data_IF_112573779428
#
_entry.id   IF_112573779428
#
_cell.length_a   1.000
_cell.length_b   1.000
_cell.length_c   1.000
_cell.angle_alpha   90.00
_cell.angle_beta   90.00
_cell.angle_gamma   90.00
#
_symmetry.space_group_name_H-M   'P 1'
#
loop_
_entity.id
_entity.type
_entity.pdbx_description
1 polymer ?
#
# COMPACT_ATOMS: atom_id res chain seq x y z
N UNK A 1 7.17 6.92 -34.16
CA UNK A 1 6.56 6.20 -34.30
C UNK A 1 6.15 5.40 -35.44
N UNK A 2 5.41 6.00 -36.25
CA UNK A 2 5.04 5.33 -37.80
C UNK A 2 6.24 4.62 -38.87
N UNK A 3 7.25 5.25 -38.19
CA UNK A 3 8.46 4.14 -39.27
C UNK A 3 9.06 3.30 -38.78
N UNK A 4 9.06 3.10 -37.38
CA UNK A 4 9.09 1.52 -36.74
C UNK A 4 8.09 0.65 -36.69
N UNK A 5 6.91 0.82 -37.00
CA UNK A 5 5.19 0.20 -36.92
C UNK A 5 5.58 -0.39 -38.71
N UNK A 6 6.33 -0.16 -39.63
CA UNK A 6 6.20 -0.27 -41.41
C UNK A 6 7.21 -1.24 -41.17
N UNK A 7 8.33 -1.41 -40.87
CA UNK A 7 9.39 -2.00 -40.76
C UNK A 7 9.60 -3.48 -40.15
N UNK A 8 9.33 -3.51 -38.39
CA UNK A 8 9.28 -4.39 -37.79
C UNK A 8 8.05 -5.59 -37.12
N UNK A 9 7.27 -4.80 -37.73
CA UNK A 9 5.99 -5.54 -36.90
C UNK A 9 5.21 -4.45 -35.97
N UNK A 10 3.40 -4.59 -35.98
CA UNK A 10 3.18 -3.27 -35.31
C UNK A 10 3.19 -3.15 -33.52
N UNK A 11 4.34 -4.13 -33.17
CA UNK A 11 4.65 -4.71 -31.52
C UNK A 11 5.89 -4.86 -31.15
N UNK A 12 6.76 -3.85 -31.60
CA UNK A 12 8.48 -4.66 -31.62
C UNK A 12 8.61 -3.97 -30.34
N UNK A 13 10.25 -4.56 -29.51
CA UNK A 13 10.60 -4.14 -28.37
C UNK A 13 11.55 -2.96 -28.45
N UNK A 14 11.73 -2.45 -30.18
CA UNK A 14 12.59 -0.67 -30.50
C UNK A 14 11.34 0.07 -30.26
N UNK A 15 10.37 -0.16 -29.76
CA UNK A 15 9.17 1.05 -29.45
C UNK A 15 9.86 1.57 -28.13
N UNK A 16 9.98 0.78 -27.11
CA UNK A 16 9.80 0.89 -25.76
C UNK A 16 10.47 2.28 -25.08
N UNK A 17 11.43 2.94 -25.76
CA UNK A 17 12.06 3.98 -25.48
C UNK A 17 11.14 5.21 -25.87
N UNK A 18 10.98 4.97 -27.28
CA UNK A 18 9.58 6.19 -27.47
C UNK A 18 8.02 6.14 -27.12
N UNK A 19 7.72 4.72 -26.49
CA UNK A 19 6.35 5.10 -25.40
C UNK A 19 6.57 5.42 -24.05
N UNK A 20 8.01 5.21 -23.28
CA UNK A 20 8.31 5.48 -21.92
C UNK A 20 8.43 7.17 -22.07
N UNK A 21 9.28 7.85 -23.30
CA UNK A 21 8.90 9.39 -23.76
C UNK A 21 7.85 9.57 -23.97
N UNK A 22 7.17 9.06 -23.92
CA UNK A 22 5.41 9.59 -23.95
C UNK A 22 4.48 9.45 -22.99
N UNK A 23 5.21 8.38 -22.19
CA UNK A 23 4.29 8.22 -21.05
C UNK A 23 4.76 9.54 -19.94
N UNK A 24 6.07 10.22 -19.70
CA UNK A 24 7.07 11.20 -18.94
C UNK A 24 6.59 12.36 -19.57
N UNK A 25 6.25 12.45 -21.09
CA UNK A 25 5.95 13.88 -21.21
C UNK A 25 4.45 14.03 -20.93
N UNK A 26 3.04 13.00 -21.08
CA UNK A 26 1.94 13.05 -21.28
C UNK A 26 1.78 13.45 -19.20
N UNK A 27 2.45 12.67 -18.63
CA UNK A 27 2.59 12.85 -17.03
C UNK A 27 3.40 14.23 -16.83
N UNK A 28 4.23 15.08 -16.91
CA UNK A 28 4.52 15.61 -17.18
C UNK A 28 3.45 17.53 -17.05
N UNK A 29 2.81 16.90 -18.66
CA UNK A 29 1.69 18.03 -18.95
C UNK A 29 0.49 17.52 -18.32
N UNK A 30 0.44 16.79 -17.11
CA UNK A 30 -1.25 16.31 -16.77
C UNK A 30 -1.92 15.85 -17.32
N UNK A 31 -1.87 15.56 -18.74
CA UNK A 31 -2.26 14.18 -19.63
C UNK A 31 -2.85 13.16 -19.27
N UNK A 32 -3.30 12.74 -18.26
CA UNK A 32 -3.27 11.60 -17.50
C UNK A 32 -4.21 10.28 -18.23
N UNK A 33 -4.89 10.76 -18.90
CA UNK A 33 -5.43 9.57 -20.10
C UNK A 33 -4.51 9.27 -21.08
N UNK A 34 -3.85 10.12 -21.39
CA UNK A 34 -3.00 9.86 -22.47
C UNK A 34 -1.90 8.47 -21.79
N UNK A 35 -1.30 9.21 -20.49
CA UNK A 35 0.03 8.46 -19.72
C UNK A 35 -0.65 6.82 -19.64
N UNK A 36 -1.77 7.27 -19.28
CA UNK A 36 -2.45 5.76 -19.06
C UNK A 36 -2.72 4.49 -20.05
N UNK A 37 -3.21 5.26 -21.55
CA UNK A 37 -3.21 4.45 -22.60
C UNK A 37 -1.50 3.89 -22.80
N UNK A 38 -0.88 4.94 -22.89
CA UNK A 38 0.39 4.19 -23.15
C UNK A 38 1.21 3.71 -22.21
N UNK A 39 0.73 3.40 -20.37
CA UNK A 39 1.13 2.56 -19.94
C UNK A 39 0.58 1.17 -20.46
N UNK A 40 -0.50 1.24 -20.48
CA UNK A 40 -1.22 -0.18 -21.28
C UNK A 40 -0.76 -0.64 -22.81
N UNK A 41 -0.58 -0.08 -23.15
CA UNK A 41 0.18 -0.32 -24.56
C UNK A 41 1.68 -0.57 -24.27
N UNK A 42 2.80 -0.17 -23.25
CA UNK A 42 3.69 -0.46 -23.14
C UNK A 42 4.00 -2.15 -22.47
N UNK A 43 3.24 -1.61 -21.37
CA UNK A 43 2.91 -3.21 -20.78
C UNK A 43 2.46 -4.49 -21.94
N UNK A 44 1.46 -4.05 -22.58
CA UNK A 44 1.10 -4.50 -23.87
C UNK A 44 2.48 -5.66 -24.33
N UNK A 45 3.44 -4.38 -24.91
CA UNK A 45 4.68 -5.07 -26.12
C UNK A 45 5.26 -5.24 -25.23
N UNK A 46 5.90 -5.38 -23.52
CA UNK A 46 6.66 -5.81 -23.33
C UNK A 46 6.42 -7.61 -22.54
N UNK A 47 4.96 -7.66 -22.01
CA UNK A 47 4.38 -8.91 -21.80
C UNK A 47 4.45 -9.88 -23.44
N UNK A 48 4.01 -9.24 -24.54
CA UNK A 48 3.89 -10.29 -25.61
C UNK A 48 5.21 -10.77 -26.02
N UNK A 49 6.47 -10.14 -26.04
CA UNK A 49 7.71 -10.12 -26.26
C UNK A 49 8.58 -10.95 -24.96
N UNK A 50 8.38 -11.60 -23.82
CA UNK A 50 8.80 -11.54 -22.69
C UNK A 50 8.05 -13.32 -22.21
N UNK A 51 6.43 -13.14 -22.69
CA UNK A 51 5.92 -13.96 -21.93
C UNK A 51 5.89 -14.15 -20.56
N UNK A 52 4.64 -14.77 -19.79
CA UNK A 52 4.23 -14.58 -18.53
C UNK A 52 5.00 -15.64 -17.52
N UNK A 53 6.33 -16.14 -17.78
CA UNK A 53 7.24 -16.69 -16.89
C UNK A 53 8.80 -16.44 -16.95
N UNK A 54 9.14 -15.25 -18.37
CA UNK A 54 10.48 -14.94 -18.08
C UNK A 54 10.68 -13.62 -17.45
N UNK A 55 11.60 -13.64 -16.39
CA UNK A 55 12.25 -12.98 -15.13
C UNK A 55 12.43 -11.64 -15.96
N UNK A 56 12.26 -10.88 -17.10
CA UNK A 56 12.73 -9.99 -17.87
C UNK A 56 11.32 -9.09 -17.30
N UNK A 57 9.97 -9.91 -17.57
CA UNK A 57 8.78 -9.31 -17.31
C UNK A 57 8.72 -8.96 -15.74
N UNK A 58 9.83 -9.09 -14.33
CA UNK A 58 9.14 -8.92 -13.00
C UNK A 58 9.20 -7.08 -13.26
N UNK A 59 10.59 -6.52 -13.44
CA UNK A 59 10.30 -5.05 -13.47
C UNK A 59 9.01 -4.24 -13.91
N UNK A 60 8.64 -4.80 -15.12
CA UNK A 60 7.27 -4.49 -16.15
C UNK A 60 5.55 -4.68 -15.20
N UNK A 61 5.68 -6.05 -14.28
CA UNK A 61 4.50 -6.13 -13.73
C UNK A 61 5.07 -5.17 -12.31
N UNK A 62 6.58 -4.87 -12.22
CA UNK A 62 5.89 -3.60 -10.91
C UNK A 62 5.90 -2.58 -11.43
N UNK A 63 6.04 -1.80 -12.53
CA UNK A 63 5.90 -0.50 -13.08
C UNK A 63 4.57 -0.57 -13.07
N UNK A 64 3.93 -1.95 -13.60
CA UNK A 64 2.17 -1.43 -14.29
C UNK A 64 1.57 -1.43 -12.91
N UNK A 65 2.31 -2.46 -12.09
CA UNK A 65 1.09 -2.37 -10.35
C UNK A 65 1.44 -1.03 -9.61
N UNK A 66 2.63 -0.27 -10.11
CA UNK A 66 3.07 1.10 -9.30
C UNK A 66 1.98 1.60 -10.31
N UNK A 67 1.70 1.75 -11.28
CA UNK A 67 1.11 2.82 -12.19
C UNK A 67 -0.10 2.98 -11.73
N UNK A 68 -0.77 1.62 -11.63
CA UNK A 68 -2.47 1.23 -11.22
C UNK A 68 -2.63 1.66 -9.42
N UNK A 69 -1.44 1.82 -8.53
CA UNK A 69 -1.78 2.17 -7.55
C UNK A 69 -1.91 3.83 -7.30
N UNK A 70 -0.56 4.25 -8.63
CA UNK A 70 -1.08 5.83 -8.59
C UNK A 70 -2.31 6.41 -9.29
N UNK A 71 -2.73 5.60 -10.12
CA UNK A 71 -4.06 5.96 -10.98
C UNK A 71 -5.08 5.94 -9.88
N UNK A 72 -5.45 4.98 -9.41
CA UNK A 72 -6.44 4.76 -7.73
C UNK A 72 -6.15 6.41 -7.14
N UNK A 73 -4.75 6.78 -6.59
CA UNK A 73 -4.55 7.51 -5.74
C UNK A 73 -4.64 8.86 -6.70
N UNK A 74 -4.82 9.19 -7.67
CA UNK A 74 -5.34 10.35 -8.22
C UNK A 74 -6.65 10.26 -8.67
N UNK A 75 -7.60 9.03 -8.76
CA UNK A 75 -8.93 8.55 -9.23
C UNK A 75 -8.93 9.06 -10.76
N UNK A 76 -7.79 8.31 -11.15
CA UNK A 76 -7.99 7.87 -12.93
C UNK A 76 -8.48 6.37 -13.18
N UNK A 77 -9.58 6.55 -13.90
CA UNK A 77 -10.41 5.25 -14.74
C UNK A 77 -11.59 5.39 -14.02
N UNK A 78 -12.49 4.79 -14.88
CA UNK A 78 -14.03 4.67 -15.01
C UNK A 78 -14.38 3.78 -13.35
N UNK A 79 -13.23 2.64 -13.28
CA UNK A 79 -13.38 1.42 -12.27
C UNK A 79 -12.11 1.66 -11.04
N UNK A 80 -12.09 2.71 -10.67
CA UNK A 80 -11.12 2.36 -9.34
C UNK A 80 -10.91 1.35 -8.56
N UNK A 81 -11.70 0.55 -8.39
CA UNK A 81 -11.92 -0.79 -7.90
C UNK A 81 -10.83 -2.07 -8.88
N UNK A 82 -11.15 -1.78 -10.00
CA UNK A 82 -9.80 -2.30 -10.79
C UNK A 82 -8.28 -1.64 -10.96
N UNK A 83 -8.43 -1.14 -10.84
CA UNK A 83 -6.78 -0.25 -10.41
C UNK A 83 -5.94 -1.29 -9.82
N UNK A 84 -7.11 -1.16 -8.36
CA UNK A 84 -6.43 -1.79 -6.98
C UNK A 84 -6.05 -3.18 -7.17
N UNK A 85 -7.25 -4.16 -8.08
CA UNK A 85 -6.95 -5.55 -8.18
C UNK A 85 -6.27 -6.22 -9.16
N UNK A 86 -5.99 -4.90 -10.35
CA UNK A 86 -4.91 -5.16 -11.52
C UNK A 86 -3.45 -4.95 -10.56
N UNK A 87 -3.52 -4.37 -9.84
CA UNK A 87 -2.22 -3.60 -9.27
C UNK A 87 -1.92 -4.84 -8.00
N UNK A 88 -2.94 -5.23 -7.60
CA UNK A 88 -2.38 -6.94 -6.46
C UNK A 88 -2.08 -8.13 -7.23
N UNK A 89 -3.08 -8.48 -8.61
CA UNK A 89 -2.27 -9.35 -9.77
C UNK A 89 -0.51 -9.21 -10.08
N UNK A 90 -0.36 -7.74 -10.70
CA UNK A 90 1.15 -7.75 -11.08
C UNK A 90 1.87 -7.72 -9.88
N UNK A 91 1.50 -7.44 -8.64
CA UNK A 91 2.62 -7.84 -7.57
C UNK A 91 2.50 -9.03 -7.06
N UNK A 92 1.32 -9.70 -6.76
CA UNK A 92 1.72 -11.08 -6.95
C UNK A 92 2.11 -11.88 -8.15
N UNK A 93 1.95 -11.45 -8.78
CA UNK A 93 2.85 -12.38 -10.16
C UNK A 93 4.40 -11.50 -10.27
N UNK A 94 4.68 -10.63 -9.71
CA UNK A 94 6.06 -10.55 -9.48
C UNK A 94 6.98 -10.69 -8.44
N UNK A 95 5.94 -10.96 -7.18
CA UNK A 95 6.82 -12.39 -6.51
C UNK A 95 7.05 -13.53 -6.35
N UNK A 96 5.94 -13.87 -7.06
CA UNK A 96 5.37 -15.37 -7.55
C UNK A 96 7.05 -15.78 -8.67
N UNK A 97 7.37 -14.75 -9.48
CA UNK A 97 9.14 -15.17 -10.18
C UNK A 97 9.54 -14.88 -9.61
N UNK A 98 10.05 -13.89 -8.91
CA UNK A 98 11.32 -13.52 -8.03
C UNK A 98 11.16 -14.88 -7.36
N UNK A 99 10.37 -15.57 -6.63
CA UNK A 99 10.34 -17.06 -5.89
C UNK A 99 11.05 -17.95 -7.15
N UNK A 100 10.31 -17.63 -8.12
CA UNK A 100 10.62 -18.92 -8.87
C UNK A 100 12.03 -19.02 -9.44
N UNK A 101 12.28 -18.08 -9.70
CA UNK A 101 13.55 -17.63 -10.64
C UNK A 101 14.86 -17.46 -9.84
N UNK A 102 14.94 -17.42 -8.67
CA UNK A 102 15.94 -16.47 -7.51
C UNK A 102 15.34 -16.87 -6.48
N UNK A 103 14.56 -17.63 -5.83
CA UNK A 103 14.26 -18.51 -4.70
C UNK A 103 13.39 -16.86 -3.36
N UNK A 104 13.07 -17.60 -2.43
CA UNK A 104 12.55 -16.62 -1.74
C UNK A 104 13.60 -15.31 -0.87
N UNK A 105 15.13 -15.58 -0.57
CA UNK A 105 16.39 -14.52 -0.15
C UNK A 105 16.64 -13.79 -1.12
N UNK A 106 15.85 -13.34 -2.14
CA UNK A 106 16.42 -12.63 -2.90
C UNK A 106 15.38 -10.93 -2.58
N UNK A 107 16.12 -10.09 -3.20
CA UNK A 107 15.52 -9.06 -2.03
C UNK A 107 15.12 -8.49 -2.67
N UNK A 108 14.26 -8.83 -3.76
CA UNK A 108 13.21 -8.28 -4.30
C UNK A 108 11.52 -8.91 -3.43
N UNK A 109 11.71 -9.91 -3.26
CA UNK A 109 11.04 -11.16 -2.76
C UNK A 109 9.89 -9.85 -1.86
N UNK A 110 10.60 -9.31 -0.16
CA UNK A 110 9.82 -9.02 0.63
C UNK A 110 9.68 -7.42 -0.09
N UNK A 111 9.82 -6.66 -0.22
CA UNK A 111 9.44 -5.61 -1.47
C UNK A 111 8.20 -5.81 -2.15
N UNK A 112 7.98 -7.33 -3.04
CA UNK A 112 7.09 -7.11 -3.94
C UNK A 112 5.68 -7.87 -2.83
N UNK A 113 5.78 -9.05 -1.77
CA UNK A 113 5.01 -8.92 -0.68
C UNK A 113 4.57 -7.32 -0.04
N UNK A 114 4.97 -6.68 0.50
CA UNK A 114 4.57 -5.32 0.75
C UNK A 114 3.63 -4.96 0.02
N UNK A 115 3.82 -4.27 -1.50
CA UNK A 115 3.06 -3.76 -2.21
C UNK A 115 1.92 -4.98 -2.08
N UNK A 116 1.79 -6.08 -2.01
CA UNK A 116 0.49 -6.95 -1.75
C UNK A 116 -0.41 -6.70 -0.31
N UNK A 117 0.60 -6.06 0.49
CA UNK A 117 -0.18 -5.45 1.98
C UNK A 117 -0.99 -4.11 1.43
N UNK A 118 0.24 -3.48 0.91
CA UNK A 118 -0.14 -2.03 0.97
C UNK A 118 -1.77 -2.20 -0.41
N UNK A 119 -1.64 -2.58 -1.35
CA UNK A 119 -3.01 -3.08 -2.31
C UNK A 119 -4.20 -3.57 -1.50
N UNK A 120 -3.77 -4.77 -0.75
CA UNK A 120 -5.09 -5.28 0.49
C UNK A 120 -5.66 -4.11 1.26
N UNK A 121 -4.83 -3.53 1.64
CA UNK A 121 -5.31 -2.62 2.77
C UNK A 121 -6.41 -1.61 2.05
N UNK A 122 -6.03 -1.27 0.62
CA UNK A 122 -6.69 0.03 -0.13
C UNK A 122 -7.49 -0.89 -0.81
N UNK A 123 -7.74 -1.75 -0.95
CA UNK A 123 -8.96 -3.05 -1.07
C UNK A 123 -10.19 -2.84 0.10
N UNK A 124 -9.79 -3.66 1.41
CA UNK A 124 -10.44 -3.17 2.71
C UNK A 124 -10.68 -2.13 2.82
N UNK A 125 -10.19 -0.69 2.15
CA UNK A 125 -10.74 0.37 3.17
C UNK A 125 -11.76 1.08 2.14
N UNK A 126 -12.07 0.57 0.76
CA UNK A 126 -12.32 1.09 -0.21
C UNK A 126 -13.55 -0.13 -0.66
N UNK A 127 -14.19 -0.74 0.31
CA UNK A 127 -15.18 -1.93 -0.09
C UNK A 127 -16.18 -1.68 -1.60
N UNK A 128 -16.82 -0.21 -1.49
CA UNK A 128 -17.79 0.27 -1.96
C UNK A 128 -16.87 0.22 -3.55
N UNK A 129 -15.95 0.08 -4.04
CA UNK A 129 -15.25 0.30 -4.88
C UNK A 129 -15.10 -1.01 -5.87
N UNK A 130 -15.38 -2.25 -4.95
CA UNK A 130 -15.41 -3.95 -5.71
C UNK A 130 -16.96 -4.16 -5.88
N UNK A 131 -18.04 -3.12 -5.48
CA UNK A 131 -19.11 -3.47 -6.26
C UNK A 131 -19.16 -2.99 -7.90
N UNK A 132 -18.46 -2.35 -8.11
CA UNK A 132 -17.91 -1.79 -9.56
C UNK A 132 -17.39 -3.05 -10.45
N UNK A 133 -16.96 -3.94 -9.64
CA UNK A 133 -15.85 -5.20 -10.22
C UNK A 133 -17.29 -6.50 -10.35
N UNK A 134 -18.51 -6.26 -9.88
CA UNK A 134 -19.13 -7.15 -10.01
C UNK A 134 -19.95 -7.16 -11.83
N UNK A 135 -19.64 -5.86 -12.53
CA UNK A 135 -19.52 -5.80 -13.68
C UNK A 135 -19.46 -6.89 -14.43
N UNK A 136 -19.64 -7.60 -15.39
CA UNK A 136 -19.60 -8.93 -16.31
C UNK A 136 -18.48 -8.69 -16.94
N UNK A 137 -18.31 -7.39 -17.48
CA UNK A 137 -17.35 -6.96 -18.18
C UNK A 137 -15.77 -6.80 -17.46
N UNK A 138 -15.76 -6.12 -16.65
CA UNK A 138 -14.42 -6.10 -15.74
C UNK A 138 -14.37 -7.53 -15.10
N UNK A 139 -14.97 -8.03 -14.74
CA UNK A 139 -14.48 -9.37 -14.21
C UNK A 139 -13.60 -10.22 -15.04
N UNK A 140 -14.32 -10.33 -16.25
CA UNK A 140 -13.56 -11.17 -17.52
C UNK A 140 -12.28 -11.23 -17.71
N UNK A 141 -12.54 -9.39 -17.50
CA UNK A 141 -11.04 -8.74 -18.17
C UNK A 141 -9.89 -8.51 -17.21
N UNK A 142 -10.17 -9.26 -15.69
CA UNK A 142 -9.61 -9.66 -14.75
C UNK A 142 -9.14 -10.85 -14.77
N UNK A 143 -10.37 -11.89 -14.98
CA UNK A 143 -9.88 -12.98 -15.28
C UNK A 143 -8.88 -13.60 -16.57
N UNK A 144 -9.25 -12.75 -17.62
CA UNK A 144 -8.42 -12.73 -18.68
C UNK A 144 -6.79 -12.49 -18.15
N UNK A 145 -6.90 -11.44 -17.52
CA UNK A 145 -5.43 -10.62 -17.22
C UNK A 145 -4.70 -11.84 -16.33
N UNK A 146 -5.50 -12.41 -15.07
CA UNK A 146 -4.91 -13.33 -14.07
C UNK A 146 -4.24 -14.94 -15.20
N UNK A 147 -4.70 -15.27 -15.78
CA UNK A 147 -5.06 -16.07 -16.67
C UNK A 147 -3.43 -15.67 -17.45
N UNK A 148 -3.42 -14.89 -17.78
CA UNK A 148 -2.41 -14.44 -18.64
C UNK A 148 -1.05 -14.38 -17.77
N UNK A 149 -0.92 -13.75 -16.65
CA UNK A 149 -0.21 -13.89 -15.60
C UNK A 149 0.43 -14.48 -14.94
N UNK A 150 -0.23 -16.53 -15.09
CA UNK A 150 -0.73 -17.30 -14.79
C UNK A 150 -0.71 -17.70 -13.02
N UNK A 151 -1.67 -16.09 -13.22
CA UNK A 151 -2.17 -16.04 -11.30
C UNK A 151 -3.50 -16.47 -10.92
N UNK A 152 -4.16 -16.62 -9.90
CA UNK A 152 -5.62 -17.31 -9.65
C UNK A 152 -6.26 -15.77 -9.47
N UNK A 153 -6.96 -15.91 -9.98
CA UNK A 153 -8.62 -15.45 -9.71
C UNK A 153 -9.40 -15.32 -8.52
N UNK A 154 -9.15 -14.74 -7.77
CA UNK A 154 -10.50 -14.73 -7.12
C UNK A 154 -11.68 -14.21 -6.61
N UNK A 155 -12.80 -14.14 -7.16
CA UNK A 155 -14.15 -13.46 -7.11
C UNK A 155 -13.93 -12.99 -5.78
N UNK A 156 -13.77 -13.01 -4.35
CA UNK A 156 -13.78 -13.05 -3.24
C UNK A 156 -12.81 -12.06 -2.80
N UNK A 157 -13.62 -10.60 -2.67
CA UNK A 157 -12.58 -9.77 -1.96
C UNK A 157 -11.42 -9.71 -1.06
N UNK A 158 -10.57 -10.25 -0.85
CA UNK A 158 -9.59 -11.03 -0.56
C UNK A 158 -8.80 -10.02 -0.27
N UNK A 159 -9.59 -8.78 0.19
CA UNK A 159 -8.25 -7.70 0.97
C UNK A 159 -7.71 -7.92 1.84
N UNK A 160 -8.61 -8.55 3.68
CA UNK A 160 -8.26 -8.76 4.69
C UNK A 160 -7.11 -10.27 4.38
N UNK A 161 -7.50 -11.31 3.71
CA UNK A 161 -6.55 -12.62 3.66
C UNK A 161 -5.96 -12.57 2.79
N UNK A 162 -5.56 -11.77 1.44
CA UNK A 162 -4.89 -11.89 0.49
C UNK A 162 -3.16 -10.78 1.32
N UNK A 163 -3.47 -10.05 2.42
CA UNK A 163 -2.56 -8.85 3.21
C UNK A 163 -1.72 -10.05 4.24
N UNK A 164 -2.72 -10.48 4.78
CA UNK A 164 -2.41 -11.53 5.78
C UNK A 164 -1.69 -12.58 4.96
N UNK A 165 -1.86 -13.29 4.39
CA UNK A 165 -1.00 -14.18 3.71
C UNK A 165 0.11 -13.84 3.31
N UNK A 166 0.44 -12.56 2.66
CA UNK A 166 1.55 -12.11 2.52
C UNK A 166 2.45 -11.74 3.36
N UNK A 167 1.84 -11.22 4.41
CA UNK A 167 2.45 -10.66 5.60
C UNK A 167 2.82 -12.07 6.68
N UNK A 168 2.76 -13.06 6.51
CA UNK A 168 2.94 -14.17 6.97
C UNK A 168 4.04 -14.79 6.04
N UNK A 169 4.05 -14.73 4.94
CA UNK A 169 5.06 -14.82 4.24
C UNK A 169 6.04 -14.37 4.13
N UNK A 170 6.54 -12.99 4.56
CA UNK A 170 7.01 -12.29 5.32
C UNK A 170 7.69 -12.62 6.53
N UNK A 171 6.98 -12.87 7.14
CA UNK A 171 7.44 -13.46 8.82
C UNK A 171 8.46 -14.93 8.45
N UNK A 172 7.43 -15.72 7.62
CA UNK A 172 8.27 -16.90 7.11
C UNK A 172 9.60 -16.73 6.77
N UNK A 173 9.71 -15.82 5.67
CA UNK A 173 10.98 -15.23 5.41
C UNK A 173 11.93 -15.08 6.61
N UNK A 174 11.93 -13.96 7.11
CA UNK A 174 12.25 -14.11 8.21
C UNK A 174 12.53 -14.44 9.25
N UNK A 175 11.85 -15.91 9.80
CA UNK A 175 12.16 -16.97 10.50
C UNK A 175 13.45 -17.94 10.00
N UNK A 176 13.42 -17.57 8.98
CA UNK A 176 14.85 -18.83 7.82
C UNK A 176 16.35 -17.90 8.39
N UNK A 177 16.07 -16.61 8.26
CA UNK A 177 17.00 -15.66 8.44
C UNK A 177 17.70 -15.41 9.95
N UNK A 178 18.85 -14.78 10.28
CA UNK A 178 19.61 -14.85 11.30
C UNK A 178 18.80 -13.11 11.87
N UNK A 179 18.37 -12.23 11.61
CA UNK A 179 18.04 -11.31 12.03
C UNK A 179 17.20 -11.13 12.75
N UNK A 180 17.39 -11.48 14.10
CA UNK A 180 15.38 -11.18 15.19
C UNK A 180 15.32 -10.18 14.82
N UNK A 181 15.51 -8.78 14.80
CA UNK A 181 14.82 -7.41 14.69
C UNK A 181 13.91 -7.64 13.09
N UNK A 182 14.55 -8.14 12.46
CA UNK A 182 13.79 -7.90 10.89
C UNK A 182 12.67 -8.65 11.37
N UNK A 183 12.54 -10.11 12.01
CA UNK A 183 11.21 -11.18 12.16
C UNK A 183 10.60 -10.95 13.59
N UNK A 184 11.08 -9.59 14.39
CA UNK A 184 10.36 -8.95 15.20
C UNK A 184 9.69 -7.95 14.65
N UNK A 185 10.00 -6.99 13.65
CA UNK A 185 9.29 -5.87 12.89
C UNK A 185 8.21 -6.49 12.44
N UNK A 186 8.34 -7.91 11.33
CA UNK A 186 7.44 -8.45 10.44
C UNK A 186 6.09 -9.08 11.42
N UNK A 187 6.56 -9.96 12.81
CA UNK A 187 5.34 -10.12 13.65
C UNK A 187 4.56 -8.94 14.19
N UNK A 188 5.25 -7.84 14.13
CA UNK A 188 4.63 -6.93 14.46
C UNK A 188 3.64 -5.78 13.52
N UNK A 189 3.82 -5.91 12.28
CA UNK A 189 3.17 -5.82 10.92
C UNK A 189 1.88 -6.86 11.01
N UNK A 190 2.12 -8.12 11.45
CA UNK A 190 1.27 -8.82 10.76
C UNK A 190 0.10 -8.91 12.29
N UNK A 191 0.77 -8.15 13.57
CA UNK A 191 -0.18 -8.10 14.91
C UNK A 191 -0.77 -6.80 14.32
N UNK A 192 -0.21 -5.55 13.89
CA UNK A 192 -0.68 -4.53 13.44
C UNK A 192 -2.03 -4.77 12.56
N UNK A 193 -1.75 -5.68 11.72
CA UNK A 193 -2.96 -6.28 10.67
C UNK A 193 -3.91 -6.96 11.56
N UNK A 194 -3.79 -7.37 12.00
CA UNK A 194 -4.95 -7.88 12.89
C UNK A 194 -5.68 -7.12 14.29
N UNK A 195 -4.78 -6.36 14.62
CA UNK A 195 -5.41 -4.94 15.11
C UNK A 195 -6.49 -3.61 14.53
N UNK A 196 -5.95 -3.62 13.11
CA UNK A 196 -7.02 -3.09 12.04
C UNK A 196 -8.31 -3.45 12.16
N UNK A 197 -7.98 -5.09 12.05
CA UNK A 197 -9.30 -5.99 11.42
C UNK A 197 -10.39 -6.15 12.59
N UNK A 198 -9.87 -5.44 13.85
CA UNK A 198 -10.48 -6.19 14.95
C UNK A 198 -9.90 -7.11 15.61
N UNK A 199 -9.86 -8.28 15.13
CA UNK A 199 -9.05 -9.52 15.50
C UNK A 199 -7.96 -9.34 16.86
N UNK A 200 -8.29 -8.79 17.91
CA UNK A 200 -7.76 -8.38 19.42
C UNK A 200 -7.07 -9.51 19.56
N UNK A 201 -7.53 -10.74 19.79
CA UNK A 201 -6.82 -11.98 20.72
C UNK A 201 -5.56 -12.26 19.57
N UNK A 202 -6.12 -12.18 18.44
CA UNK A 202 -4.80 -12.71 17.82
C UNK A 202 -3.62 -11.54 17.28
N UNK A 203 -4.09 -10.25 17.29
CA UNK A 203 -3.07 -8.80 17.83
C UNK A 203 -2.22 -8.96 18.65
N UNK A 204 -3.20 -9.30 20.15
CA UNK A 204 -2.05 -9.45 20.73
C UNK A 204 -1.16 -10.76 21.31
N UNK A 205 -1.50 -12.25 21.13
CA UNK A 205 -0.54 -13.19 20.72
C UNK A 205 0.47 -12.94 19.78
N UNK A 206 0.26 -12.36 18.76
CA UNK A 206 1.47 -12.31 18.04
C UNK A 206 2.43 -11.01 18.44
N UNK A 207 1.61 -9.85 18.93
CA UNK A 207 2.83 -8.96 20.04
C UNK A 207 3.50 -9.11 21.04
N UNK A 208 2.51 -10.43 21.90
CA UNK A 208 3.23 -10.84 22.97
C UNK A 208 4.71 -11.98 22.36
N UNK A 209 4.26 -12.75 20.91
CA UNK A 209 5.71 -13.13 20.96
C UNK A 209 6.59 -12.23 19.91
N UNK A 210 6.18 -11.07 19.22
CA UNK A 210 6.86 -10.21 18.58
C UNK A 210 8.09 -9.53 19.95
N UNK A 211 7.13 -9.15 21.44
CA UNK A 211 7.74 -8.65 22.50
C UNK A 211 8.50 -9.70 23.27
N UNK A 212 8.61 -10.56 23.30
CA UNK A 212 9.16 -12.14 23.61
C UNK A 212 10.58 -12.37 22.88
N UNK A 213 10.28 -12.32 21.53
CA UNK A 213 11.88 -12.36 20.94
C UNK A 213 12.84 -11.41 21.10
N UNK A 214 12.44 -10.44 21.18
CA UNK A 214 13.09 -9.42 21.53
C UNK A 214 13.90 -9.30 22.99
N UNK A 215 13.10 -9.76 23.75
CA UNK A 215 13.58 -10.01 25.34
C UNK A 215 14.63 -11.23 25.56
N UNK A 216 15.32 -12.16 24.41
CA UNK A 216 16.24 -12.91 24.38
C UNK A 216 17.59 -12.13 23.94
N UNK A 217 17.54 -10.94 23.40
CA UNK A 217 18.30 -10.61 22.34
C UNK A 217 19.25 -9.46 23.13
N UNK A 218 20.56 -9.53 23.09
CA UNK A 218 21.43 -8.48 23.44
C UNK A 218 20.81 -7.10 23.51
N UNK A 219 20.68 -6.99 21.70
CA UNK A 219 20.47 -5.62 21.77
C UNK A 219 18.57 -5.13 21.29
N UNK A 220 18.27 -6.11 21.65
CA UNK A 220 16.61 -6.79 21.70
C UNK A 220 15.88 -5.07 22.25
N UNK A 221 16.43 -4.38 23.22
CA UNK A 221 15.88 -3.37 23.89
C UNK A 221 15.50 -2.40 23.45
N UNK A 222 16.93 -1.60 22.34
CA UNK A 222 16.48 -0.56 21.26
C UNK A 222 15.69 -0.89 19.99
N UNK A 223 15.36 -2.03 19.75
CA UNK A 223 14.52 -2.43 19.03
C UNK A 223 13.07 -2.44 19.44
N UNK A 224 13.43 -3.67 20.68
CA UNK A 224 11.96 -2.90 21.67
C UNK A 224 10.71 -1.90 21.64
N UNK A 225 12.11 -0.83 22.11
CA UNK A 225 11.50 1.01 22.11
C UNK A 225 10.92 1.27 20.82
N UNK A 226 12.04 1.01 19.91
CA UNK A 226 11.77 1.42 18.73
C UNK A 226 9.84 1.12 18.17
N UNK A 227 9.66 -0.09 17.98
CA UNK A 227 8.51 -0.45 17.84
C UNK A 227 7.67 -0.33 18.91
N UNK A 228 7.32 0.18 19.79
CA UNK A 228 6.36 -0.30 20.86
C UNK A 228 7.08 0.32 21.86
N UNK A 229 7.55 1.06 22.40
CA UNK A 229 7.94 2.53 23.15
C UNK A 229 7.11 3.89 22.84
N UNK A 230 6.43 4.21 21.51
CA UNK A 230 5.45 5.10 21.29
C UNK A 230 4.93 4.50 20.29
N UNK A 231 3.41 5.20 20.45
CA UNK A 231 1.90 4.89 19.54
C UNK A 231 2.35 5.02 18.57
N UNK A 232 2.16 4.23 17.29
CA UNK A 232 2.49 4.31 15.59
C UNK A 232 0.95 4.48 14.83
N UNK A 233 1.09 5.27 14.19
CA UNK A 233 -0.27 5.14 12.54
C UNK A 233 0.15 4.04 12.06
N UNK A 234 -1.16 3.01 12.01
CA UNK A 234 -0.78 1.52 11.57
C UNK A 234 -2.11 1.54 10.25
N UNK A 235 -1.54 0.86 9.28
CA UNK A 235 -0.26 0.23 8.54
C UNK A 235 0.84 0.91 8.88
N UNK A 236 1.85 0.60 8.91
CA UNK A 236 3.12 1.56 9.29
C UNK A 236 3.65 1.16 7.70
N UNK A 237 3.25 0.17 6.81
CA UNK A 237 3.47 -0.05 5.54
C UNK A 237 2.96 0.85 4.25
N UNK A 238 2.17 1.41 4.74
CA UNK A 238 1.26 2.27 3.90
C UNK A 238 2.42 4.11 4.15
N UNK A 239 3.03 4.36 3.25
CA UNK A 239 4.08 5.34 3.60
C UNK A 239 3.37 7.00 3.21
N UNK A 240 2.35 6.66 2.30
CA UNK A 240 1.59 7.69 1.48
C UNK A 240 1.39 8.72 2.91
N UNK A 241 1.32 10.16 2.22
CA UNK A 241 1.07 11.12 3.58
C UNK A 241 -0.28 11.16 3.11
N UNK A 242 -1.29 10.75 4.56
CA UNK A 242 -2.58 10.97 4.41
C UNK A 242 -3.14 12.06 4.22
N UNK A 243 -3.79 12.10 2.76
CA UNK A 243 -4.67 13.59 3.21
C UNK A 243 -5.74 13.72 3.76
N UNK A 244 -5.25 14.42 4.72
CA UNK A 244 -5.77 14.89 5.87
C UNK A 244 -7.02 15.97 5.40
N UNK A 245 -8.02 15.95 5.73
CA UNK A 245 -9.28 16.90 4.97
C UNK A 245 -10.03 16.12 3.97
N UNK A 246 -11.32 16.36 3.90
CA UNK A 246 -12.10 16.38 2.70
C UNK A 246 -12.33 17.11 1.80
N UNK A 247 -11.39 17.65 1.00
CA UNK A 247 -11.22 18.12 0.24
C UNK A 247 -10.67 17.81 -1.27
N UNK A 248 -11.86 17.95 -2.58
CA UNK A 248 -11.54 18.07 -3.73
C UNK A 248 -10.81 18.56 -4.43
N UNK A 249 -9.95 18.13 -4.87
CA UNK A 249 -9.12 18.58 -5.78
C UNK A 249 -9.23 17.69 -7.22
N UNK A 250 -10.33 17.44 -7.49
CA UNK A 250 -10.32 17.07 -8.79
C UNK A 250 -9.68 17.60 -10.26
N UNK A 251 -8.42 17.38 -10.47
CA UNK A 251 -7.86 17.58 -11.29
C UNK A 251 -6.78 18.61 -10.88
N UNK A 252 -6.59 18.84 -10.01
CA UNK A 252 -5.17 20.42 -9.74
C UNK A 252 -4.02 19.31 -9.07
N UNK A 253 -3.26 19.37 -9.36
CA UNK A 253 -1.78 18.60 -8.96
C UNK A 253 -1.44 18.97 -7.96
N UNK A 254 -0.44 18.77 -6.95
CA UNK A 254 -0.28 18.45 -5.45
C UNK A 254 0.89 20.50 -5.77
N UNK A 255 1.33 20.99 -6.48
CA UNK A 255 1.50 22.11 -6.81
C UNK A 255 0.83 23.38 -6.23
N UNK A 256 -0.58 23.29 -6.25
CA UNK A 256 -1.29 24.44 -5.95
C UNK A 256 -2.22 24.18 -5.16
N UNK A 257 -1.98 23.36 -4.13
CA UNK A 257 -2.21 23.50 -2.38
C UNK A 257 -1.43 23.63 -1.73
N UNK A 258 -1.85 24.55 -0.64
CA UNK A 258 -1.30 25.39 0.83
C UNK A 258 -1.04 24.03 1.63
N UNK A 259 0.06 24.96 2.49
CA UNK A 259 0.47 23.56 3.20
C UNK A 259 -0.16 24.42 4.50
N UNK A 260 -0.41 23.19 5.96
CA UNK A 260 -0.05 24.07 7.44
C UNK A 260 -0.70 22.32 8.18
N UNK A 261 -0.43 22.96 9.75
CA UNK A 261 -0.10 22.31 10.12
C UNK A 261 -1.14 22.20 12.15
N UNK A 262 -1.75 21.07 12.23
CA UNK A 262 -2.53 21.03 13.48
C UNK A 262 -1.58 19.82 14.59
N UNK A 263 -1.53 20.65 15.64
CA UNK A 263 -1.07 20.02 16.76
C UNK A 263 -1.73 19.33 17.43
N UNK A 264 -2.24 18.30 17.62
CA UNK A 264 -3.42 17.69 18.81
C UNK A 264 -3.04 16.54 19.55
N UNK A 265 -3.98 16.51 20.38
CA UNK A 265 -3.54 15.82 21.64
C UNK A 265 -4.35 14.42 21.55
N UNK A 266 -4.53 12.90 21.83
CA UNK A 266 -5.41 11.98 22.17
C UNK A 266 -4.86 10.70 22.99
N UNK A 267 -5.85 10.25 23.24
CA UNK A 267 -5.60 8.97 23.83
C UNK A 267 -5.56 7.82 22.50
N UNK A 268 -5.24 6.66 23.06
CA UNK A 268 -4.63 5.81 21.91
C UNK A 268 -5.38 4.87 22.82
N UNK A 269 -5.77 3.91 22.83
CA UNK A 269 -6.46 2.52 23.38
C UNK A 269 -5.85 1.35 23.28
N UNK A 270 -6.14 0.54 24.06
CA UNK A 270 -5.17 -0.93 24.00
C UNK A 270 -5.57 -1.44 22.63
N UNK A 271 -7.18 -1.52 22.29
CA UNK A 271 -7.05 -1.64 20.74
C UNK A 271 -6.77 -0.71 19.83
N UNK A 272 -5.93 0.03 19.47
CA UNK A 272 -5.34 1.41 18.89
C UNK A 272 -5.98 1.84 17.99
N UNK A 273 -7.69 2.30 18.86
CA UNK A 273 -8.73 3.17 18.10
C UNK A 273 -8.52 4.72 19.36
N UNK A 274 -8.56 5.82 18.61
CA UNK A 274 -8.09 7.13 19.07
C UNK A 274 -9.47 7.29 19.61
N UNK A 275 -9.29 7.98 20.90
CA UNK A 275 -10.51 9.13 21.89
C UNK A 275 -9.75 10.34 22.03
N UNK A 276 -10.74 10.83 22.83
CA UNK A 276 -10.45 12.16 23.25
C UNK A 276 -9.64 13.27 22.65
N UNK A 277 -9.95 13.47 21.31
CA UNK A 277 -9.12 14.28 20.21
C UNK A 277 -9.78 15.78 20.75
N UNK A 278 -8.15 16.08 20.73
CA UNK A 278 -8.20 17.95 21.56
C UNK A 278 -7.30 18.48 20.69
N UNK A 279 -7.65 19.30 19.88
CA UNK A 279 -6.55 20.45 19.31
C UNK A 279 -5.82 21.07 20.14
N UNK A 280 -4.47 21.35 19.74
CA UNK A 280 -3.27 22.62 20.73
C UNK A 280 -3.34 23.84 19.75
N UNK A 281 -3.36 23.95 18.50
CA UNK A 281 -3.39 24.52 17.61
C UNK A 281 -4.05 25.74 17.97
N UNK A 282 -3.89 26.76 17.35
CA UNK A 282 -4.33 27.87 17.44
C UNK A 282 -5.48 27.88 16.47
N UNK A 283 -7.18 28.44 16.86
CA UNK A 283 -8.01 27.93 15.77
C UNK A 283 -8.59 29.57 15.58
N UNK A 284 -8.74 30.10 14.18
CA UNK A 284 -9.24 30.98 14.14
C UNK A 284 -10.38 30.88 12.66
N UNK A 285 -10.88 31.97 12.03
CA UNK A 285 -12.39 32.09 11.22
C UNK A 285 -11.73 31.44 10.13
N UNK A 286 -10.55 30.93 9.71
CA UNK A 286 -10.19 30.94 8.38
C UNK A 286 -10.09 29.44 8.03
N UNK A 287 -8.96 28.68 9.25
CA UNK A 287 -8.75 27.34 9.62
C UNK A 287 -9.67 26.39 10.34
N UNK A 288 -10.64 26.78 11.02
CA UNK A 288 -11.48 26.43 12.16
C UNK A 288 -12.18 24.84 11.18
N UNK A 289 -12.59 25.36 10.43
CA UNK A 289 -13.14 24.25 9.45
C UNK A 289 -12.66 22.92 9.23
N UNK A 290 -11.15 23.49 8.97
CA UNK A 290 -9.98 22.38 8.32
C UNK A 290 -9.73 21.34 9.17
N UNK A 291 -9.07 22.08 10.34
CA UNK A 291 -8.70 21.88 12.06
C UNK A 291 -10.10 21.22 12.55
N UNK A 292 -11.30 21.15 11.98
CA UNK A 292 -12.11 20.15 12.71
C UNK A 292 -12.19 19.19 11.70
N UNK A 293 -11.86 19.15 10.19
CA UNK A 293 -12.13 18.01 9.15
C UNK A 293 -10.59 17.06 9.71
N UNK A 294 -9.28 17.45 10.25
CA UNK A 294 -7.80 17.18 10.51
C UNK A 294 -8.57 16.28 11.80
N UNK A 295 -9.20 16.79 12.89
CA UNK A 295 -9.08 16.10 14.27
C UNK A 295 -10.32 15.02 13.71
N UNK A 296 -11.52 15.10 13.06
CA UNK A 296 -12.22 13.52 12.42
C UNK A 296 -11.70 12.51 11.67
N UNK A 297 -10.73 13.20 10.79
CA UNK A 297 -10.45 12.03 10.33
C UNK A 297 -9.13 11.25 11.33
N UNK A 298 -8.60 12.31 12.10
CA UNK A 298 -7.77 11.51 12.96
C UNK A 298 -8.44 10.59 14.00
N UNK A 299 -9.36 10.43 14.27
CA UNK A 299 -10.40 9.69 15.15
C UNK A 299 -10.52 8.23 14.18
N UNK A 300 -10.49 8.31 12.96
CA UNK A 300 -10.82 6.93 11.96
C UNK A 300 -9.33 6.02 12.09
N UNK A 301 -8.61 7.00 12.47
CA UNK A 301 -7.26 6.18 12.41
C UNK A 301 -6.73 5.25 13.47
N UNK A 302 -5.61 4.43 13.08
CA UNK A 302 -5.77 3.20 14.32
C UNK A 302 -4.45 3.07 14.28
N UNK A 303 -4.08 3.42 15.15
CA UNK A 303 -2.34 3.72 16.33
C UNK A 303 -2.37 2.33 16.37
N UNK A 304 -0.90 1.59 16.73
CA UNK A 304 -0.58 0.24 17.59
C UNK A 304 0.04 1.31 18.66
N UNK A 305 -0.66 0.87 19.85
CA UNK A 305 -0.50 1.30 21.40
C UNK A 305 1.05 0.98 21.57
N UNK A 306 1.08 1.71 23.11
CA UNK A 306 2.10 1.11 23.65
C UNK A 306 2.13 -0.67 24.19
N UNK A 307 3.30 -1.23 23.91
CA UNK A 307 3.06 -1.84 24.74
C UNK A 307 4.07 -2.79 25.98
N UNK A 308 3.28 -2.88 27.20
CA UNK A 308 4.11 -3.25 28.46
C UNK A 308 3.93 -4.18 28.85
N UNK A 309 5.18 -5.26 28.62
CA UNK A 309 5.31 -6.70 29.12
C UNK A 309 4.95 -7.08 28.02
N UNK A 310 4.51 -7.04 26.59
CA UNK A 310 4.27 -7.51 25.57
C UNK A 310 2.56 -7.53 25.34
N UNK A 311 1.81 -6.57 26.14
CA UNK A 311 0.30 -6.61 26.53
C UNK A 311 0.39 -4.78 26.02
N UNK A 312 -0.45 -5.12 24.33
CA UNK A 312 -0.96 -3.37 24.45
C UNK A 312 -1.98 -2.74 25.37
N UNK A 313 -1.44 -1.58 26.08
CA UNK A 313 -2.02 -0.57 27.07
C UNK A 313 -2.45 1.10 26.78
N UNK A 314 -3.30 1.19 26.71
CA UNK A 314 -4.14 2.44 26.85
C UNK A 314 -3.18 3.83 27.23
N UNK A 315 -2.78 4.25 26.45
CA UNK A 315 -2.14 5.65 26.81
C UNK A 315 -3.09 6.61 26.18
N UNK A 316 -2.47 8.11 27.42
CA UNK A 316 -3.42 9.44 27.24
C UNK A 316 -2.74 10.50 26.92
N UNK A 317 -2.86 11.32 26.28
CA UNK A 317 -1.65 12.50 26.34
C UNK A 317 -0.83 12.55 25.16
N UNK A 318 -0.96 11.75 23.89
CA UNK A 318 0.04 11.24 23.04
C UNK A 318 -0.02 12.93 22.02
N UNK A 319 -0.05 13.13 21.70
CA UNK A 319 0.93 14.00 20.39
C UNK A 319 1.60 14.12 19.47
N UNK A 320 0.40 14.79 19.00
CA UNK A 320 0.90 14.76 17.48
C UNK A 320 0.89 15.44 16.45
N UNK A 321 1.83 15.62 15.72
CA UNK A 321 1.38 17.56 14.53
C UNK A 321 1.12 16.95 13.42
N UNK A 322 -0.13 17.38 12.58
CA UNK A 322 -0.66 16.75 11.72
C UNK A 322 -0.30 17.87 10.44
N UNK A 323 0.24 17.01 9.13
CA UNK A 323 0.06 18.31 8.24
C UNK A 323 -1.40 17.86 7.85
N UNK A 324 -1.63 19.37 6.98
CA UNK A 324 -2.96 19.05 6.38
C UNK A 324 -2.54 20.15 4.81
N UNK A 325 -3.84 19.90 4.11
CA UNK A 325 -3.18 20.66 2.63
C UNK A 325 -5.06 21.38 2.47
N UNK A 326 -4.75 22.61 1.76
CA UNK A 326 -6.31 23.14 1.33
C UNK A 326 -6.08 24.16 0.05
#
# INVERSE_FOLDING_TARGET
MHVSRINSGLHTTDQIPIVEDMIESYTTLGQWSDADLYHDYLFYIQQRAYGPTDPRIIPVLEKMGQWNMQAFNIGLGEALGIRLSTAQLMFNAAARLVEFHFGKDDERYVPYLNNVVQTSYQISRNPQLLNQVDNTEFRTSQELLAQLLNERYSTEPAGFSAGEGALREIVTHYEQGEDVNLLAEALTNLADWYLIYEQRRRAGEVYQTAWNLLAVQEDGAATREKLFGTVVPIPVIDRQPRRMGRGSAKGEGRASLRVDYADLMFTVTRNGSVRSVQVLSDENEDNIIRIGNVSRTMRDLTFRPILVDGVPVTTEGNRFRVRYWY
#
